data_IF_030742332610
#
_entry.id   IF_030742332610
#
_cell.length_a   1.000
_cell.length_b   1.000
_cell.length_c   1.000
_cell.angle_alpha   90.00
_cell.angle_beta   90.00
_cell.angle_gamma   90.00
#
_symmetry.space_group_name_H-M   'P 1'
#
loop_
_entity.id
_entity.type
_entity.pdbx_description
1 polymer ?
#
# COMPACT_ATOMS: atom_id res chain seq x y z
N UNK A 1 6.81 29.19 5.86
CA UNK A 1 5.48 29.21 4.56
C UNK A 1 5.75 29.00 3.22
N UNK A 2 6.42 29.44 2.78
CA UNK A 2 7.80 29.38 1.63
C UNK A 2 7.94 27.85 0.75
N UNK A 3 8.39 26.81 2.08
CA UNK A 3 8.72 25.28 1.52
C UNK A 3 7.69 24.46 1.49
N UNK A 4 6.90 25.01 2.46
CA UNK A 4 5.63 24.11 2.54
C UNK A 4 4.95 24.41 1.16
N UNK A 5 4.85 25.35 0.94
CA UNK A 5 4.13 25.59 -0.50
C UNK A 5 4.96 25.04 -1.92
N UNK A 6 5.96 24.94 -1.72
CA UNK A 6 6.49 24.28 -2.74
C UNK A 6 6.63 22.62 -2.66
N UNK A 7 6.54 22.17 -1.17
CA UNK A 7 6.41 20.68 -1.28
C UNK A 7 4.71 20.38 -1.50
N UNK A 8 3.69 21.20 -1.24
CA UNK A 8 2.70 21.29 -2.09
C UNK A 8 2.46 21.42 -3.34
N UNK A 9 3.07 22.04 -4.04
CA UNK A 9 3.04 22.05 -5.53
C UNK A 9 3.68 20.57 -5.81
N UNK A 10 4.88 20.62 -5.71
CA UNK A 10 5.30 19.15 -6.11
C UNK A 10 5.04 17.87 -5.71
N UNK A 11 3.97 17.72 -4.50
CA UNK A 11 3.42 16.73 -4.14
C UNK A 11 1.91 16.60 -5.27
N UNK A 12 1.51 17.80 -5.43
CA UNK A 12 0.23 17.69 -6.28
C UNK A 12 0.76 17.15 -7.78
N UNK A 13 2.06 17.99 -8.40
CA UNK A 13 2.33 17.66 -9.93
C UNK A 13 2.96 16.29 -10.07
N UNK A 14 3.53 15.59 -8.87
CA UNK A 14 4.23 14.15 -8.92
C UNK A 14 2.58 13.79 -8.96
N UNK A 15 1.70 13.90 -7.99
CA UNK A 15 0.31 12.76 -8.20
C UNK A 15 -0.42 13.13 -9.27
N UNK A 16 -0.26 14.54 -10.11
CA UNK A 16 -0.97 14.71 -11.79
C UNK A 16 -0.54 13.99 -12.40
N UNK A 17 0.63 13.65 -12.52
CA UNK A 17 2.06 13.00 -13.36
C UNK A 17 1.92 11.69 -13.27
N UNK A 18 1.63 11.03 -12.21
CA UNK A 18 0.86 9.38 -11.50
C UNK A 18 -0.30 9.19 -12.52
N UNK A 19 -1.22 10.13 -11.60
CA UNK A 19 -2.69 9.82 -12.47
C UNK A 19 -2.67 9.51 -13.89
N UNK A 20 -1.87 10.36 -14.71
CA UNK A 20 -1.88 10.37 -16.34
C UNK A 20 -0.96 9.32 -16.65
N UNK A 21 0.25 9.08 -15.67
CA UNK A 21 1.23 7.68 -16.10
C UNK A 21 -0.04 6.29 -16.57
N UNK A 22 -1.17 6.36 -15.48
CA UNK A 22 -1.80 5.30 -15.13
C UNK A 22 -3.05 5.23 -15.86
N UNK A 23 -3.43 6.29 -16.52
CA UNK A 23 -4.14 6.28 -17.75
C UNK A 23 -3.62 6.08 -19.35
N UNK A 24 -2.23 6.33 -19.67
CA UNK A 24 -1.58 6.04 -20.55
C UNK A 24 -1.20 4.62 -20.65
N UNK A 25 -0.71 4.09 -18.80
CA UNK A 25 0.06 2.56 -19.17
C UNK A 25 -0.43 1.86 -18.14
N UNK A 26 -1.67 1.64 -18.04
CA UNK A 26 -2.03 1.12 -17.08
C UNK A 26 -1.49 -0.10 -16.51
N UNK A 27 -1.07 -1.24 -16.80
CA UNK A 27 -0.48 -2.14 -16.70
C UNK A 27 0.94 -1.89 -15.92
N UNK A 28 1.83 -1.04 -16.40
CA UNK A 28 2.81 -0.83 -16.37
C UNK A 28 2.67 -0.03 -14.82
N UNK A 29 1.83 0.92 -14.73
CA UNK A 29 1.06 1.44 -13.68
C UNK A 29 0.96 0.96 -12.60
N UNK A 30 0.05 -0.69 -12.39
CA UNK A 30 -0.26 -1.27 -11.53
C UNK A 30 0.79 -1.94 -10.90
N UNK A 31 1.73 -2.45 -12.07
CA UNK A 31 3.66 -3.18 -11.72
C UNK A 31 3.87 -2.40 -10.54
N UNK A 32 4.09 -1.20 -10.80
CA UNK A 32 4.85 0.03 -10.12
C UNK A 32 4.18 -0.12 -8.82
N UNK A 33 2.98 0.14 -8.70
CA UNK A 33 2.00 0.49 -7.82
C UNK A 33 2.50 -0.72 -6.60
N UNK A 34 2.25 -1.99 -7.25
CA UNK A 34 2.09 -3.35 -6.12
C UNK A 34 3.76 -3.17 -5.44
N UNK A 35 4.73 -3.30 -6.55
CA UNK A 35 5.82 -3.15 -6.43
C UNK A 35 6.41 -2.04 -4.93
N UNK A 36 6.11 -0.61 -5.27
CA UNK A 36 6.49 0.17 -4.31
C UNK A 36 5.64 0.10 -3.36
N UNK A 37 4.45 -0.22 -3.29
CA UNK A 37 3.67 -0.74 -2.13
C UNK A 37 4.18 -1.65 -1.40
N UNK A 38 5.12 -3.16 -1.86
CA UNK A 38 5.80 -4.00 -1.12
C UNK A 38 6.74 -3.34 -0.17
N UNK A 39 7.65 -2.34 -1.11
CA UNK A 39 8.62 -1.72 -0.11
C UNK A 39 7.97 -0.82 1.07
N UNK A 40 7.01 -0.04 0.57
CA UNK A 40 6.26 1.07 1.40
C UNK A 40 6.04 -0.26 3.08
N UNK A 41 5.03 -1.08 2.43
CA UNK A 41 4.46 -1.54 3.65
C UNK A 41 5.11 -2.26 4.68
N UNK A 42 6.41 -3.23 3.60
CA UNK A 42 7.69 -3.60 4.31
C UNK A 42 8.14 -2.44 5.22
N UNK A 43 8.48 -1.78 4.88
CA UNK A 43 9.56 -0.40 5.26
C UNK A 43 8.50 -0.31 6.44
N UNK A 44 7.44 0.41 6.31
CA UNK A 44 6.27 0.44 7.62
C UNK A 44 6.35 -0.25 8.54
N UNK A 45 6.42 -1.83 8.99
CA UNK A 45 6.24 -2.55 9.93
C UNK A 45 7.16 -2.27 10.58
N UNK A 46 6.86 -2.44 12.61
CA UNK A 46 8.18 -2.76 13.12
C UNK A 46 8.72 -3.58 13.38
N UNK A 47 8.33 -4.56 13.00
CA UNK A 47 8.98 -6.11 13.27
C UNK A 47 10.44 -5.62 11.89
N UNK A 48 10.93 -4.91 11.24
CA UNK A 48 11.80 -4.58 10.53
C UNK A 48 12.58 -3.32 10.75
N UNK A 49 11.60 -2.30 11.85
CA UNK A 49 12.32 -1.38 11.96
C UNK A 49 13.70 -1.40 12.82
N UNK A 50 13.96 -2.23 12.89
CA UNK A 50 15.56 -2.82 14.25
C UNK A 50 16.44 -3.01 12.64
N UNK A 51 16.88 -1.84 12.10
CA UNK A 51 17.86 -1.78 10.65
C UNK A 51 19.05 -1.81 11.14
N UNK A 52 19.40 -1.06 12.72
CA UNK A 52 20.64 -1.15 12.80
C UNK A 52 21.70 -2.41 13.03
N UNK A 53 21.26 -3.73 13.02
CA UNK A 53 21.76 -4.78 13.51
C UNK A 53 21.40 -6.08 12.39
N UNK A 54 20.95 -5.15 11.07
CA UNK A 54 20.10 -6.06 10.24
C UNK A 54 21.50 -5.96 9.04
N UNK A 55 21.74 -7.61 8.26
CA UNK A 55 22.53 -7.79 6.69
C UNK A 55 21.37 -7.15 5.98
N UNK A 56 21.50 -6.84 4.87
CA UNK A 56 21.06 -6.20 3.21
C UNK A 56 20.30 -7.29 3.43
N UNK A 57 20.46 -8.64 2.75
CA UNK A 57 19.56 -9.80 2.79
C UNK A 57 18.59 -9.75 3.73
N UNK A 58 18.78 -9.58 5.41
CA UNK A 58 17.75 -10.14 5.79
C UNK A 58 17.02 -8.69 6.13
N UNK A 59 17.23 -7.31 5.55
CA UNK A 59 16.53 -6.17 5.32
C UNK A 59 15.49 -6.87 4.54
N UNK A 60 15.82 -7.00 3.24
CA UNK A 60 14.83 -7.20 2.03
C UNK A 60 14.38 -8.41 2.04
N UNK A 61 14.67 -9.48 2.58
CA UNK A 61 13.29 -10.29 2.99
C UNK A 61 12.79 -10.37 3.78
N UNK A 62 12.98 -9.63 4.96
CA UNK A 62 11.99 -9.12 6.03
C UNK A 62 10.95 -7.98 5.23
N UNK A 63 11.64 -7.43 4.52
CA UNK A 63 10.45 -6.05 3.63
C UNK A 63 10.10 -7.15 2.21
N UNK A 64 10.28 -7.63 1.72
CA UNK A 64 9.17 -8.60 0.80
C UNK A 64 8.10 -9.54 1.43
N UNK A 65 8.90 -10.07 2.34
CA UNK A 65 7.87 -10.54 3.38
C UNK A 65 6.57 -10.31 4.18
N UNK A 66 6.86 -8.82 4.63
CA UNK A 66 5.81 -8.27 5.48
C UNK A 66 5.03 -7.30 3.93
N UNK A 67 5.82 -6.99 3.66
CA UNK A 67 5.41 -6.03 2.69
C UNK A 67 4.52 -6.68 1.27
N UNK A 68 4.80 -8.10 1.11
CA UNK A 68 4.53 -8.76 0.28
C UNK A 68 3.14 -9.28 0.26
N UNK A 69 2.86 -9.13 1.51
CA UNK A 69 2.03 -9.95 2.08
C UNK A 69 0.35 -9.99 1.27
N UNK A 70 0.68 -7.92 1.03
CA UNK A 70 -0.98 -8.13 0.55
C UNK A 70 -0.30 -7.64 -1.28
N UNK A 71 1.00 -7.65 -1.71
CA UNK A 71 0.96 -7.19 -2.85
C UNK A 71 1.11 -8.22 -3.98
N UNK A 72 1.99 -9.49 -3.50
CA UNK A 72 1.89 -10.98 -3.90
C UNK A 72 1.55 -11.96 -3.65
N UNK A 73 1.36 -12.27 -1.93
CA UNK A 73 0.74 -13.14 -1.74
C UNK A 73 -1.11 -13.26 -1.68
N UNK A 74 -2.06 -12.37 -1.10
CA UNK A 74 -3.04 -12.17 -1.59
C UNK A 74 -3.42 -12.08 -2.83
N UNK A 75 -2.57 -11.77 -3.97
CA UNK A 75 -3.16 -11.86 -5.19
C UNK A 75 -2.83 -13.13 -5.98
N UNK A 76 -1.69 -13.82 -5.65
CA UNK A 76 -1.83 -15.23 -5.64
C UNK A 76 -2.54 -16.06 -5.52
N UNK A 77 -3.39 -16.12 -4.09
CA UNK A 77 -4.22 -16.98 -3.16
C UNK A 77 -5.36 -16.49 -3.84
N UNK A 78 -5.90 -15.60 -4.48
CA UNK A 78 -7.00 -15.29 -5.19
C UNK A 78 -7.03 -14.77 -6.75
N UNK A 79 -6.37 -15.78 -7.25
CA UNK A 79 -5.80 -14.93 -8.72
C UNK A 79 -6.95 -15.26 -9.63
N UNK A 80 -7.79 -16.17 -9.49
CA UNK A 80 -9.16 -16.06 -10.57
C UNK A 80 -9.90 -14.64 -10.20
N UNK A 81 -9.80 -14.35 -9.41
CA UNK A 81 -10.67 -12.90 -8.75
C UNK A 81 -9.99 -12.01 -9.03
N UNK A 82 -8.61 -11.94 -8.60
CA UNK A 82 -7.55 -10.79 -8.68
C UNK A 82 -7.35 -10.57 -10.64
N UNK A 83 -7.42 -11.60 -11.36
CA UNK A 83 -7.20 -11.14 -12.93
C UNK A 83 -8.24 -10.49 -12.66
N UNK A 84 -9.51 -10.36 -12.64
CA UNK A 84 -11.03 -9.93 -12.93
C UNK A 84 -10.84 -8.67 -12.74
N UNK A 85 -10.21 -8.31 -11.55
CA UNK A 85 -10.10 -6.70 -10.99
C UNK A 85 -8.88 -6.57 -11.79
N UNK A 86 -8.13 -6.86 -12.24
CA UNK A 86 -6.80 -6.36 -12.68
C UNK A 86 -7.64 -5.75 -14.48
N UNK A 87 -7.78 -6.87 -15.03
CA UNK A 87 -8.67 -6.67 -16.39
C UNK A 87 -9.88 -5.07 -16.22
N UNK A 88 -10.54 -5.03 -14.63
CA UNK A 88 -11.17 -4.18 -14.68
C UNK A 88 -10.73 -2.56 -14.80
N UNK A 89 -9.50 -2.61 -14.11
CA UNK A 89 -8.52 -1.75 -14.09
C UNK A 89 -7.66 -1.44 -15.17
N UNK A 90 -8.19 -1.68 -16.49
CA UNK A 90 -7.29 -1.92 -17.71
C UNK A 90 -5.96 -2.15 -17.62
N UNK A 91 -5.63 -2.91 -16.97
CA UNK A 91 -4.16 -3.90 -17.02
C UNK A 91 -4.69 -5.31 -17.54
N UNK A 92 -3.43 -5.76 -18.43
CA UNK A 92 -3.56 -7.24 -19.14
C UNK A 92 -3.06 -8.10 -17.99
N UNK A 93 -3.92 -9.16 -17.48
CA UNK A 93 -3.58 -10.20 -16.58
C UNK A 93 -2.66 -11.35 -17.10
N UNK A 94 -2.54 -11.01 -18.35
CA UNK A 94 -1.57 -12.11 -18.85
C UNK A 94 -0.09 -11.74 -18.72
N UNK A 95 0.34 -10.81 -18.25
CA UNK A 95 1.62 -9.61 -17.89
C UNK A 95 1.92 -10.37 -16.34
N UNK A 96 0.81 -10.51 -15.74
CA UNK A 96 0.96 -10.41 -14.50
C UNK A 96 1.09 -11.93 -14.07
N UNK A 97 0.08 -13.04 -14.64
CA UNK A 97 0.74 -14.46 -14.18
C UNK A 97 1.90 -14.89 -14.00
N UNK A 98 2.75 -14.78 -14.85
CA UNK A 98 4.43 -14.81 -15.07
C UNK A 98 4.77 -14.30 -13.86
N UNK A 99 4.53 -12.88 -13.42
CA UNK A 99 5.40 -11.87 -12.91
C UNK A 99 4.76 -12.37 -11.37
N UNK A 100 3.53 -12.90 -11.15
CA UNK A 100 2.44 -13.50 -10.00
C UNK A 100 3.62 -15.05 -9.34
N UNK A 101 3.67 -15.60 -10.56
CA UNK A 101 4.61 -16.83 -10.31
C UNK A 101 6.00 -16.79 -9.65
N UNK A 102 6.45 -15.68 -10.58
CA UNK A 102 7.86 -15.80 -9.90
C UNK A 102 7.57 -14.99 -8.74
N UNK A 103 7.19 -13.80 -8.30
CA UNK A 103 7.13 -13.05 -7.36
C UNK A 103 5.97 -13.66 -5.99
N UNK A 104 5.80 -14.76 -5.67
CA UNK A 104 5.18 -15.90 -4.87
C UNK A 104 6.12 -17.05 -4.37
N UNK A 105 7.13 -16.98 -5.19
CA UNK A 105 8.27 -17.96 -5.28
C UNK A 105 9.57 -16.91 -4.59
N UNK A 106 9.67 -15.83 -4.85
CA UNK A 106 10.43 -14.87 -4.06
C UNK A 106 9.60 -14.56 -2.76
N UNK A 107 8.39 -14.44 -2.52
CA UNK A 107 8.29 -14.20 -1.18
C UNK A 107 7.95 -15.34 -0.18
N UNK A 108 8.11 -16.83 -0.64
CA UNK A 108 8.48 -17.80 -0.41
C UNK A 108 9.13 -18.05 0.64
N UNK A 109 10.27 -18.04 -0.48
CA UNK A 109 11.56 -17.69 0.57
C UNK A 109 11.98 -16.64 1.06
N UNK A 110 11.92 -15.52 0.43
CA UNK A 110 12.24 -14.13 1.63
C UNK A 110 11.02 -14.57 3.44
N UNK A 111 10.12 -14.90 3.04
CA UNK A 111 9.41 -15.50 4.30
C UNK A 111 10.21 -16.60 5.10
N UNK A 112 10.66 -17.75 4.50
CA UNK A 112 11.53 -18.58 4.83
C UNK A 112 12.46 -18.32 5.69
N UNK A 113 13.73 -17.23 4.83
CA UNK A 113 14.91 -16.86 5.26
C UNK A 113 14.08 -16.00 6.87
N UNK A 114 13.19 -15.37 6.66
CA UNK A 114 12.78 -14.32 7.58
C UNK A 114 12.88 -15.02 8.64
N UNK A 115 11.96 -16.08 8.85
CA UNK A 115 11.70 -16.82 9.83
C UNK A 115 12.41 -17.51 10.68
N UNK A 116 13.95 -17.91 9.71
CA UNK A 116 14.88 -18.48 10.57
C UNK A 116 15.75 -17.50 10.96
N UNK A 117 16.09 -16.73 10.09
CA UNK A 117 17.30 -15.36 10.72
C UNK A 117 16.29 -14.70 12.08
N UNK A 118 14.95 -14.77 12.03
CA UNK A 118 14.48 -13.71 12.67
C UNK A 118 13.50 -14.55 13.72
N UNK A 119 13.95 -15.03 14.75
CA UNK A 119 13.22 -15.74 15.41
C UNK A 119 12.01 -14.95 16.48
N UNK A 120 11.36 -13.85 16.00
CA UNK A 120 10.26 -13.29 16.61
C UNK A 120 9.19 -13.66 16.79
N UNK A 121 8.04 -13.70 18.09
CA UNK A 121 7.29 -14.03 18.29
C UNK A 121 6.23 -13.98 17.14
N UNK A 122 6.14 -12.00 16.42
CA UNK A 122 5.25 -11.23 15.59
C UNK A 122 5.05 -12.22 14.27
N UNK A 123 6.26 -12.57 13.82
CA UNK A 123 6.29 -13.33 12.74
C UNK A 123 5.53 -14.67 12.77
N UNK A 124 5.90 -15.47 14.01
CA UNK A 124 5.46 -16.70 13.98
C UNK A 124 3.95 -16.22 14.22
N UNK A 125 2.99 -15.52 15.03
CA UNK A 125 1.83 -15.07 14.98
C UNK A 125 1.34 -14.64 13.57
N UNK A 126 2.08 -13.85 12.57
CA UNK A 126 1.86 -13.39 11.30
C UNK A 126 1.56 -14.64 10.51
N UNK A 127 2.56 -15.97 10.71
CA UNK A 127 2.31 -17.29 9.90
C UNK A 127 1.18 -18.26 10.85
N UNK A 128 0.77 -17.96 11.83
CA UNK A 128 -0.72 -18.33 12.23
C UNK A 128 -1.80 -17.34 11.60
N UNK A 129 -1.37 -16.39 11.50
CA UNK A 129 -2.77 -15.23 10.75
C UNK A 129 -2.75 -15.77 9.37
N UNK A 130 -1.55 -15.99 8.32
CA UNK A 130 -1.57 -16.30 7.09
C UNK A 130 -2.24 -18.09 6.54
N UNK A 131 -1.76 -18.79 7.81
CA UNK A 131 -2.77 -19.97 7.83
C UNK A 131 -4.38 -19.86 8.19
N UNK A 132 -4.42 -19.67 9.37
CA UNK A 132 -6.19 -18.62 9.18
C UNK A 132 -6.51 -18.27 8.15
N UNK A 133 -6.32 -17.16 7.42
CA UNK A 133 -6.37 -16.95 6.41
C UNK A 133 -6.62 -17.92 5.45
N UNK A 134 -5.68 -18.48 4.72
CA UNK A 134 -5.56 -19.43 3.53
C UNK A 134 -6.68 -21.11 3.96
N UNK A 135 -7.23 -21.30 5.00
CA UNK A 135 -8.38 -21.96 5.99
C UNK A 135 -9.34 -21.24 5.24
N UNK A 136 -9.75 -20.15 6.09
CA UNK A 136 -10.63 -19.33 5.67
C UNK A 136 -11.37 -18.44 4.53
N UNK A 137 -10.08 -18.40 3.18
CA UNK A 137 -10.30 -17.79 2.34
C UNK A 137 -11.78 -17.96 1.66
N UNK A 138 -12.81 -18.70 1.42
CA UNK A 138 -13.97 -19.02 0.96
C UNK A 138 -14.81 -17.76 1.60
N UNK A 139 -14.38 -17.57 2.93
CA UNK A 139 -15.21 -16.45 3.75
C UNK A 139 -14.77 -15.15 3.42
N UNK A 140 -13.68 -14.36 2.84
CA UNK A 140 -13.48 -13.21 2.37
C UNK A 140 -13.24 -12.99 1.21
N UNK A 141 -13.55 -12.04 0.26
CA UNK A 141 -13.03 -11.25 -1.06
C UNK A 141 -11.55 -10.56 -0.91
N UNK A 142 -10.44 -10.59 -1.83
CA UNK A 142 -9.24 -10.09 -1.66
C UNK A 142 -9.62 -8.67 -1.43
N UNK A 143 -10.72 -8.11 -1.99
CA UNK A 143 -11.21 -6.30 -1.74
C UNK A 143 -11.06 -6.31 -0.11
N UNK A 144 -12.33 -7.25 0.48
CA UNK A 144 -12.01 -6.39 1.90
C UNK A 144 -11.12 -6.89 2.21
N UNK A 145 -9.99 -8.11 2.16
CA UNK A 145 -8.87 -8.09 3.34
C UNK A 145 -8.10 -7.13 3.05
N UNK A 146 -8.03 -6.63 1.45
CA UNK A 146 -6.92 -5.44 1.02
C UNK A 146 -7.34 -4.27 1.92
N UNK A 147 -8.75 -4.09 1.69
CA UNK A 147 -9.54 -2.67 2.67
C UNK A 147 -8.98 -2.63 4.37
N UNK A 148 -9.50 -4.34 4.90
CA UNK A 148 -9.08 -4.66 6.15
C UNK A 148 -7.66 -4.15 6.59
N UNK A 149 -6.73 -5.09 5.82
CA UNK A 149 -4.91 -4.56 5.81
C UNK A 149 -4.86 -2.99 5.79
N UNK A 150 -5.01 -2.14 4.67
CA UNK A 150 -5.27 -1.00 4.49
C UNK A 150 -5.55 -0.03 5.56
N UNK A 151 -6.59 -0.20 6.12
CA UNK A 151 -7.47 0.13 7.19
C UNK A 151 -6.89 0.12 8.26
N UNK A 152 -6.97 -0.87 8.79
CA UNK A 152 -7.01 -1.38 10.31
C UNK A 152 -5.63 -1.42 10.78
N UNK A 153 -4.59 -2.25 9.94
CA UNK A 153 -3.57 -2.62 9.98
C UNK A 153 -2.13 -1.93 9.66
N UNK A 154 -2.80 -1.01 8.56
CA UNK A 154 -1.24 0.26 8.13
C UNK A 154 -1.81 1.74 8.36
N UNK A 155 -3.08 1.94 8.18
CA UNK A 155 -3.54 3.17 8.16
C UNK A 155 -3.78 4.01 9.47
N UNK A 156 -4.72 3.05 10.54
CA UNK A 156 -4.97 3.14 11.84
C UNK A 156 -3.34 4.07 12.82
N UNK A 157 -2.09 3.15 12.94
CA UNK A 157 -1.41 3.09 13.63
C UNK A 157 -1.01 4.52 12.96
N UNK A 158 -0.91 4.86 11.88
CA UNK A 158 0.05 6.16 11.39
C UNK A 158 -1.39 7.04 12.23
N UNK A 159 -2.37 6.62 12.01
CA UNK A 159 -3.01 7.97 12.35
C UNK A 159 -3.42 8.23 13.70
N UNK A 160 -3.12 7.14 14.80
CA UNK A 160 -2.91 7.38 16.36
C UNK A 160 -2.04 7.89 16.32
N UNK A 161 -0.26 7.50 16.05
CA UNK A 161 0.40 8.14 15.90
C UNK A 161 0.43 9.89 15.73
N UNK A 162 -0.13 10.32 14.74
CA UNK A 162 -0.24 11.74 14.37
C UNK A 162 -1.00 12.15 14.92
N UNK A 163 -1.83 11.99 15.78
CA UNK A 163 -2.85 12.28 17.26
C UNK A 163 -2.11 12.52 18.13
N UNK A 164 -1.02 11.78 18.89
CA UNK A 164 -0.48 12.06 19.20
C UNK A 164 0.37 12.88 19.59
N UNK A 165 1.21 13.02 18.21
CA UNK A 165 1.97 14.38 18.10
C UNK A 165 1.13 15.29 18.30
N UNK A 166 -0.01 15.73 17.76
CA UNK A 166 -1.04 16.87 17.87
C UNK A 166 -1.64 17.33 19.14
N UNK A 167 -0.75 16.62 20.14
CA UNK A 167 -1.38 16.77 21.23
C UNK A 167 -3.28 16.37 21.69
N UNK A 168 -3.92 16.32 20.82
CA UNK A 168 -5.64 16.62 20.37
C UNK A 168 -6.03 15.18 21.04
N UNK A 169 -7.34 15.09 21.93
CA UNK A 169 -8.15 14.25 21.84
C UNK A 169 -8.64 13.30 20.97
N UNK A 170 -8.53 12.27 20.88
CA UNK A 170 -9.02 11.22 19.27
C UNK A 170 -10.45 11.14 18.97
N UNK A 171 -11.25 11.89 20.05
CA UNK A 171 -12.61 12.46 20.08
C UNK A 171 -12.89 13.42 19.07
N UNK A 172 -11.87 14.67 18.84
CA UNK A 172 -11.91 15.85 18.33
C UNK A 172 -11.21 16.08 17.05
N UNK A 173 -11.14 15.09 16.20
CA UNK A 173 -10.23 15.41 14.78
C UNK A 173 -10.43 16.56 14.45
N UNK A 174 -9.55 17.18 13.77
CA UNK A 174 -9.38 18.62 13.52
C UNK A 174 -10.14 19.32 11.97
N UNK A 175 -10.92 20.38 11.78
CA UNK A 175 -12.30 20.39 10.83
C UNK A 175 -11.29 20.24 9.64
N UNK A 176 -9.71 20.42 9.40
CA UNK A 176 -8.94 20.29 8.26
C UNK A 176 -8.97 18.54 7.84
N UNK A 177 -9.22 18.06 8.57
CA UNK A 177 -9.53 16.33 8.92
C UNK A 177 -11.02 15.97 7.79
N UNK A 178 -11.67 16.41 8.25
CA UNK A 178 -12.67 16.10 7.67
C UNK A 178 -12.83 16.48 6.13
N UNK A 179 -12.55 17.73 6.15
CA UNK A 179 -12.14 18.54 4.93
C UNK A 179 -11.73 17.59 3.90
N UNK A 180 -10.46 17.21 4.19
CA UNK A 180 -9.56 16.37 3.56
C UNK A 180 -10.29 14.94 3.11
N UNK A 181 -11.00 14.41 4.09
CA UNK A 181 -11.97 13.60 3.62
C UNK A 181 -12.98 13.89 2.63
N UNK A 182 -13.60 14.45 2.82
CA UNK A 182 -14.51 14.81 1.99
C UNK A 182 -13.98 15.18 0.49
N UNK A 183 -12.78 15.98 0.65
CA UNK A 183 -12.34 16.10 -0.62
C UNK A 183 -11.84 15.04 -1.20
N UNK A 184 -11.59 13.72 -0.96
CA UNK A 184 -11.09 12.58 -1.30
C UNK A 184 -12.29 11.77 -2.03
N UNK A 185 -13.17 12.19 -1.47
CA UNK A 185 -14.50 11.28 -1.71
C UNK A 185 -14.94 12.33 -2.98
N UNK A 186 -14.77 13.50 -3.06
CA UNK A 186 -15.32 14.07 -3.90
C UNK A 186 -14.82 13.46 -5.00
N UNK A 187 -13.10 13.79 -5.24
CA UNK A 187 -11.86 13.37 -5.87
C UNK A 187 -12.36 12.26 -6.90
N UNK A 188 -12.53 10.84 -5.73
CA UNK A 188 -12.66 9.72 -6.28
C UNK A 188 -13.75 9.64 -7.54
N UNK A 189 -15.50 10.14 -6.51
CA UNK A 189 -16.69 10.18 -7.78
C UNK A 189 -16.68 11.49 -8.81
N UNK A 190 -15.66 12.49 -9.03
CA UNK A 190 -15.17 13.22 -10.10
C UNK A 190 -14.68 11.82 -11.34
N UNK A 191 -13.83 11.10 -10.74
CA UNK A 191 -12.79 10.48 -11.49
C UNK A 191 -13.78 9.44 -11.70
N UNK A 192 -14.82 8.57 -10.92
CA UNK A 192 -15.57 7.74 -11.16
C UNK A 192 -16.36 8.43 -12.51
N UNK A 193 -17.36 9.52 -12.59
CA UNK A 193 -17.54 9.76 -13.43
C UNK A 193 -17.15 10.19 -15.11
N UNK A 194 -15.64 10.66 -15.17
CA UNK A 194 -14.90 9.88 -15.78
C UNK A 194 -14.70 9.01 -16.28
N UNK A 195 -14.16 8.17 -15.85
CA UNK A 195 -14.36 6.38 -16.23
C UNK A 195 -15.88 6.16 -16.98
N UNK A 196 -16.66 6.84 -15.76
CA UNK A 196 -18.42 5.89 -16.63
C UNK A 196 -18.94 6.37 -17.88
N UNK A 197 -18.12 7.10 -18.69
CA UNK A 197 -18.34 7.16 -19.92
C UNK A 197 -18.06 5.85 -20.98
N UNK A 198 -17.11 5.16 -20.62
CA UNK A 198 -16.94 4.01 -21.42
C UNK A 198 -16.40 2.51 -20.52
N UNK A 199 -17.13 2.43 -19.10
CA UNK A 199 -17.06 1.37 -18.15
C UNK A 199 -18.55 1.89 -17.61
N UNK A 200 -19.00 -0.23 -17.06
CA UNK A 200 -20.11 -0.32 -16.09
C UNK A 200 -19.57 0.95 -14.87
N UNK A 201 -20.75 1.36 -13.61
CA UNK A 201 -20.52 1.47 -12.88
C UNK A 201 -19.27 1.12 -11.88
N UNK A 202 -19.26 -0.37 -11.76
CA UNK A 202 -18.34 -1.01 -10.94
C UNK A 202 -17.21 -0.67 -10.89
N UNK A 203 -17.29 -0.88 -12.84
CA UNK A 203 -15.44 -1.14 -12.95
C UNK A 203 -14.97 0.51 -12.97
N UNK A 204 -15.92 1.58 -13.14
CA UNK A 204 -15.00 3.12 -13.38
C UNK A 204 -15.32 3.46 -11.16
N UNK A 205 -15.42 3.24 -10.65
CA UNK A 205 -15.65 3.05 -9.96
C UNK A 205 -14.01 2.38 -8.80
N UNK A 206 -13.93 0.88 -9.26
CA UNK A 206 -12.82 0.57 -8.73
C UNK A 206 -11.60 1.26 -9.48
N UNK A 207 -11.53 1.61 -10.77
CA UNK A 207 -10.51 1.95 -11.48
C UNK A 207 -10.42 3.21 -10.91
N UNK A 208 -11.30 4.38 -10.52
CA UNK A 208 -11.04 5.56 -9.69
C UNK A 208 -10.14 5.53 -8.59
N UNK A 209 -10.98 4.34 -7.76
CA UNK A 209 -10.28 4.48 -6.07
C UNK A 209 -8.50 4.12 -6.90
N UNK A 210 -8.49 2.92 -7.26
CA UNK A 210 -7.17 2.57 -7.71
C UNK A 210 -6.13 3.38 -8.24
N UNK A 211 -6.79 4.00 -9.43
CA UNK A 211 -5.93 5.20 -9.73
C UNK A 211 -5.34 6.49 -9.22
N UNK A 212 -6.66 7.01 -8.23
CA UNK A 212 -6.58 7.07 -7.00
C UNK A 212 -5.36 7.67 -5.96
N UNK A 213 -5.51 5.99 -5.41
CA UNK A 213 -4.53 5.26 -4.60
C UNK A 213 -2.93 5.70 -4.95
N UNK A 214 -2.81 5.06 -6.60
CA UNK A 214 -2.03 5.09 -6.82
C UNK A 214 -1.10 6.33 -7.32
N UNK A 215 -1.98 7.36 -7.59
CA UNK A 215 -1.76 8.80 -7.42
C UNK A 215 -0.93 9.34 -6.36
N UNK A 216 -2.05 8.81 -5.06
CA UNK A 216 -1.31 9.73 -4.38
C UNK A 216 -0.36 9.05 -3.34
N UNK A 217 -0.06 7.55 -4.01
CA UNK A 217 0.81 6.72 -3.11
C UNK A 217 2.45 7.40 -3.79
N UNK A 218 2.59 7.77 -4.77
CA UNK A 218 3.85 7.96 -5.27
C UNK A 218 4.35 9.43 -4.90
N UNK A 219 3.58 10.16 -4.28
CA UNK A 219 4.30 11.63 -3.69
C UNK A 219 4.52 11.46 -2.57
N UNK A 220 3.46 10.41 -1.97
CA UNK A 220 2.98 10.32 -0.51
C UNK A 220 4.66 9.45 0.06
N UNK A 221 4.61 8.26 -0.61
CA UNK A 221 6.38 7.74 -0.26
C UNK A 221 7.21 8.11 -0.69
N UNK A 222 7.68 9.42 -1.86
CA UNK A 222 8.45 10.04 -1.97
C UNK A 222 8.90 11.28 -1.16
N UNK A 223 7.80 11.65 -0.22
CA UNK A 223 7.87 12.40 0.81
C UNK A 223 8.56 11.84 2.08
N UNK A 224 7.60 10.31 2.57
CA UNK A 224 7.83 9.43 3.80
C UNK A 224 9.26 9.20 3.68
N UNK A 225 9.46 7.95 2.42
CA UNK A 225 10.84 7.22 2.36
C UNK A 225 11.93 8.21 1.60
N UNK A 226 11.84 9.43 1.09
CA UNK A 226 12.88 9.67 0.31
C UNK A 226 13.10 11.46 0.44
N UNK A 227 12.69 12.02 0.76
CA UNK A 227 12.39 13.25 0.89
C UNK A 227 12.57 13.72 2.62
N UNK A 228 12.25 13.38 3.37
CA UNK A 228 12.74 13.44 4.65
C UNK A 228 14.09 13.48 5.64
N UNK A 229 14.40 14.25 5.34
CA UNK A 229 15.90 13.82 5.36
C UNK A 229 16.15 13.03 6.90
N UNK A 230 17.31 12.27 7.13
CA UNK A 230 17.02 11.33 8.10
C UNK A 230 17.73 12.19 9.54
N UNK A 231 17.75 13.54 9.38
CA UNK A 231 17.46 13.98 10.71
C UNK A 231 16.42 13.90 11.58
N UNK A 232 15.21 13.37 11.05
CA UNK A 232 14.03 12.83 11.74
C UNK A 232 14.12 11.39 12.17
N UNK A 233 15.93 10.69 12.11
CA UNK A 233 16.18 9.19 12.60
C UNK A 233 15.80 10.20 14.48
N UNK A 234 16.15 10.83 15.01
CA UNK A 234 15.40 11.32 16.25
C UNK A 234 14.01 11.51 17.16
N UNK A 235 13.18 11.28 15.65
CA UNK A 235 11.81 10.82 15.72
C UNK A 235 11.37 9.52 16.46
N UNK A 236 12.68 8.69 16.33
CA UNK A 236 12.10 6.87 16.50
C UNK A 236 12.51 6.94 18.07
N UNK A 237 11.60 7.15 18.75
CA UNK A 237 11.44 6.37 19.86
C UNK A 237 12.19 7.04 21.20
N UNK A 238 11.08 8.13 21.68
CA UNK A 238 11.18 7.43 23.25
C UNK A 238 9.77 7.05 23.84
#
# INVERSE_FOLDING_TARGET
>A
PKKQRVIFIVYVMVAVISFIAWYLAPSLSLLAFLLLSTVHFGRANPLVLDYKNKNLAELVSAITFQGGLTTIFLPWLYWNEIKVIFNLLGATSNLFEPIGIFGIIVWFLSAAFTLVSQRNIGLILTTFCLLGLVYFKESFTPLSLFAAFFCVLHSLPHYLKAFKEIERPLLRPPLGFFINTVMAWLLVVIISLFFFQNQSVSSATLSAIFSVLFALTIPHMILVDGLLPRKLENWRIT
#
